data_IF_221756993365
#
_entry.id   IF_221756993365
#
_cell.length_a   1.000
_cell.length_b   1.000
_cell.length_c   1.000
_cell.angle_alpha   90.00
_cell.angle_beta   90.00
_cell.angle_gamma   90.00
#
_symmetry.space_group_name_H-M   'P 1'
#
loop_
_entity.id
_entity.type
_entity.pdbx_description
1 polymer ?
#
# COMPACT_ATOMS: atom_id res chain seq x y z
N UNK A 1 0.05 -11.73 -13.98
CA UNK A 1 0.45 -12.67 -13.28
C UNK A 1 -0.37 -14.23 -13.25
N UNK A 2 -1.69 -14.08 -12.62
CA UNK A 2 -2.25 -15.75 -12.51
C UNK A 2 -2.16 -16.04 -14.19
N UNK A 3 -3.30 -15.12 -15.11
CA UNK A 3 -3.19 -16.02 -16.28
C UNK A 3 -1.96 -16.63 -16.84
N UNK A 4 -0.78 -15.99 -16.95
CA UNK A 4 0.43 -16.32 -17.44
C UNK A 4 1.37 -17.65 -16.57
N UNK A 5 0.52 -17.98 -15.32
CA UNK A 5 0.84 -18.90 -14.51
C UNK A 5 -0.19 -19.92 -14.26
N UNK A 6 -1.29 -19.84 -15.66
CA UNK A 6 -2.11 -20.97 -15.50
C UNK A 6 -3.58 -21.06 -14.87
N UNK A 7 -3.65 -19.41 -14.44
CA UNK A 7 -5.11 -19.51 -13.94
C UNK A 7 -6.47 -19.98 -14.63
N UNK A 8 -6.40 -19.89 -16.18
CA UNK A 8 -7.11 -19.84 -17.07
C UNK A 8 -7.11 -21.94 -16.66
N UNK A 9 -6.51 -22.59 -16.36
CA UNK A 9 -6.49 -24.28 -16.24
C UNK A 9 -7.43 -24.44 -14.89
N UNK A 10 -6.87 -23.14 -13.59
CA UNK A 10 -6.98 -23.82 -12.54
C UNK A 10 -8.63 -23.63 -12.59
N UNK A 11 -9.45 -22.63 -13.21
CA UNK A 11 -10.73 -22.08 -13.31
C UNK A 11 -11.55 -23.32 -13.60
N UNK A 12 -10.95 -24.12 -14.81
CA UNK A 12 -11.54 -25.00 -15.34
C UNK A 12 -11.65 -26.57 -14.67
N UNK A 13 -10.59 -26.67 -14.15
CA UNK A 13 -10.43 -27.88 -13.44
C UNK A 13 -10.88 -27.80 -12.25
N UNK A 14 -10.96 -26.53 -11.60
CA UNK A 14 -11.88 -26.24 -10.31
C UNK A 14 -13.64 -26.44 -10.27
N UNK A 15 -13.83 -25.95 -11.46
CA UNK A 15 -15.49 -25.83 -11.93
C UNK A 15 -16.10 -26.96 -12.38
N UNK A 16 -15.15 -27.93 -12.62
CA UNK A 16 -15.69 -29.22 -13.21
C UNK A 16 -15.32 -30.36 -11.81
N UNK A 17 -14.84 -30.19 -10.92
CA UNK A 17 -14.43 -31.02 -10.10
C UNK A 17 -14.78 -30.63 -8.61
N UNK A 18 -14.95 -29.50 -8.24
CA UNK A 18 -15.57 -28.81 -7.03
C UNK A 18 -16.76 -29.62 -6.34
N UNK A 19 -17.48 -29.80 -7.27
CA UNK A 19 -19.27 -30.09 -7.23
C UNK A 19 -20.34 -28.79 -7.02
N UNK A 20 -21.36 -29.15 -7.18
CA UNK A 20 -22.11 -27.96 -7.31
C UNK A 20 -22.51 -27.16 -5.71
N UNK A 21 -22.15 -27.47 -4.48
CA UNK A 21 -22.05 -26.79 -3.07
C UNK A 21 -20.40 -25.49 -3.62
N UNK A 22 -20.11 -25.35 -4.67
CA UNK A 22 -18.75 -24.87 -5.17
C UNK A 22 -19.16 -23.60 -6.43
N UNK A 23 -19.13 -21.96 -6.05
CA UNK A 23 -19.39 -21.47 -6.93
C UNK A 23 -17.85 -20.97 -7.11
N UNK A 24 -17.26 -21.10 -8.29
CA UNK A 24 -16.22 -20.27 -8.63
C UNK A 24 -16.33 -19.27 -9.57
N UNK A 25 -16.03 -18.03 -9.48
CA UNK A 25 -15.63 -16.93 -10.00
C UNK A 25 -14.47 -16.64 -10.29
N UNK A 26 -14.60 -15.84 -11.74
CA UNK A 26 -13.50 -14.84 -12.10
C UNK A 26 -13.61 -13.59 -11.23
N UNK A 27 -12.26 -12.97 -10.39
CA UNK A 27 -12.43 -11.90 -9.99
C UNK A 27 -11.53 -11.24 -10.35
N UNK A 28 -11.01 -10.00 -10.25
CA UNK A 28 -9.46 -8.89 -10.46
C UNK A 28 -8.59 -9.36 -9.23
N UNK A 29 -7.43 -8.41 -9.76
CA UNK A 29 -5.95 -8.67 -9.01
C UNK A 29 -6.51 -8.60 -7.45
N UNK A 30 -6.11 -9.82 -6.85
CA UNK A 30 -6.28 -9.93 -5.12
C UNK A 30 -4.65 -9.39 -4.29
N UNK A 31 -4.21 -8.52 -5.48
CA UNK A 31 -2.81 -8.20 -4.53
C UNK A 31 -1.56 -9.11 -4.56
N UNK A 32 -1.81 -10.62 -4.60
CA UNK A 32 -0.80 -11.35 -4.47
C UNK A 32 -0.37 -11.83 -5.71
N UNK A 33 0.39 -10.78 -6.81
CA UNK A 33 0.84 -11.09 -8.30
C UNK A 33 2.32 -11.86 -8.48
N UNK A 34 2.93 -12.06 -7.08
CA UNK A 34 4.02 -12.42 -6.80
C UNK A 34 4.51 -14.09 -6.57
N UNK A 35 2.85 -14.34 -5.92
CA UNK A 35 2.76 -16.02 -5.76
C UNK A 35 1.53 -16.46 -6.85
N UNK A 36 1.55 -16.12 -7.92
CA UNK A 36 0.47 -16.27 -8.72
C UNK A 36 0.82 -17.99 -9.58
N UNK A 37 0.13 -18.51 -9.71
CA UNK A 37 -1.74 -18.18 -9.42
C UNK A 37 -2.09 -18.54 -8.28
N UNK A 38 -3.53 -17.66 -7.99
CA UNK A 38 -4.05 -17.33 -6.56
C UNK A 38 -5.76 -17.21 -6.76
N UNK A 39 -5.55 -18.49 -5.98
CA UNK A 39 -7.07 -18.40 -5.13
C UNK A 39 -7.85 -17.74 -4.11
N UNK A 40 -9.22 -17.67 -4.12
CA UNK A 40 -9.16 -17.09 -2.77
C UNK A 40 -10.68 -18.32 -2.15
N UNK A 41 -10.41 -18.76 -1.60
CA UNK A 41 -11.17 -19.67 -0.80
C UNK A 41 -12.17 -19.04 0.39
N UNK A 42 -13.38 -18.48 -0.36
CA UNK A 42 -14.34 -17.63 1.58
C UNK A 42 -13.21 -16.11 0.84
N UNK A 43 -12.38 -15.89 1.96
CA UNK A 43 -11.36 -14.90 2.41
C UNK A 43 -9.94 -15.53 2.58
N UNK A 44 -9.34 -16.99 2.31
CA UNK A 44 -8.27 -17.14 2.41
C UNK A 44 -7.79 -17.17 1.34
N UNK A 45 -6.70 -16.72 1.24
CA UNK A 45 -5.72 -16.98 -0.10
C UNK A 45 -5.17 -17.98 0.05
N UNK A 46 -5.43 -18.71 -1.34
CA UNK A 46 -4.75 -19.70 -1.22
C UNK A 46 -4.03 -19.61 -3.05
N UNK A 47 -2.72 -19.42 -2.35
CA UNK A 47 -1.05 -18.82 -3.37
C UNK A 47 -0.43 -20.18 -3.94
N UNK A 48 -0.29 -20.13 -5.20
CA UNK A 48 0.41 -21.26 -5.86
C UNK A 48 -0.89 -21.95 -5.99
N UNK A 49 -1.66 -21.75 -6.42
CA UNK A 49 -2.97 -22.04 -6.04
C UNK A 49 -2.93 -23.43 -7.01
N UNK A 50 -3.11 -24.69 -6.99
CA UNK A 50 -3.83 -25.70 -8.19
C UNK A 50 -5.32 -26.10 -7.40
N UNK A 51 -5.73 -27.46 -7.87
CA UNK A 51 -6.99 -27.81 -7.97
C UNK A 51 -7.23 -28.28 -6.76
N UNK A 52 -5.85 -28.95 -6.19
CA UNK A 52 -5.77 -29.97 -4.87
C UNK A 52 -5.56 -28.89 -3.31
N UNK A 53 -4.69 -27.74 -3.90
CA UNK A 53 -4.72 -27.01 -2.92
C UNK A 53 -6.28 -26.17 -2.47
N UNK A 54 -6.80 -26.11 -3.44
CA UNK A 54 -8.03 -25.07 -3.92
C UNK A 54 -9.38 -26.10 -2.69
N UNK A 55 -8.85 -27.59 -3.62
CA UNK A 55 -10.30 -28.98 -2.57
C UNK A 55 -9.40 -28.87 -1.56
N UNK A 56 -8.42 -28.95 -0.63
CA UNK A 56 -7.98 -29.17 0.71
C UNK A 56 -8.58 -28.08 1.55
N UNK A 57 -8.22 -26.46 0.97
CA UNK A 57 -8.82 -25.47 2.06
C UNK A 57 -10.64 -25.38 1.75
N UNK A 58 -11.01 -25.90 0.66
CA UNK A 58 -13.06 -26.55 1.32
C UNK A 58 -13.17 -27.17 1.57
N UNK A 59 -12.33 -28.33 1.92
CA UNK A 59 -12.97 -29.70 2.65
C UNK A 59 -12.34 -29.33 4.14
N UNK A 60 -11.17 -28.29 4.49
CA UNK A 60 -10.78 -27.93 5.72
C UNK A 60 -11.87 -26.93 6.24
N UNK A 61 -12.83 -26.56 5.75
CA UNK A 61 -13.45 -25.39 6.10
C UNK A 61 -13.04 -24.18 6.27
N UNK A 62 -11.63 -23.88 5.61
CA UNK A 62 -10.44 -22.61 5.67
C UNK A 62 -10.26 -21.92 5.11
N UNK A 63 -11.63 -21.14 5.22
CA UNK A 63 -12.49 -19.97 4.87
C UNK A 63 -12.32 -18.55 4.85
N UNK A 64 -11.69 -18.56 6.31
CA UNK A 64 -11.32 -17.66 7.14
C UNK A 64 -9.48 -17.55 6.57
N UNK A 65 -9.35 -15.86 6.24
CA UNK A 65 -7.84 -15.29 5.94
C UNK A 65 -7.01 -15.44 7.26
N UNK A 66 -5.73 -16.38 6.79
CA UNK A 66 -4.73 -15.96 8.42
C UNK A 66 -4.33 -14.99 8.34
N UNK A 67 -4.14 -14.56 10.22
CA UNK A 67 -3.31 -13.33 10.41
C UNK A 67 -1.77 -13.72 9.95
N UNK A 68 -1.27 -12.49 8.98
CA UNK A 68 0.02 -12.05 9.13
C UNK A 68 1.21 -12.65 10.09
N UNK A 69 1.54 -14.35 10.34
CA UNK A 69 2.46 -14.57 11.79
C UNK A 69 3.42 -13.76 11.73
N UNK A 70 4.21 -13.44 10.57
CA UNK A 70 5.44 -12.55 10.38
C UNK A 70 5.47 -11.13 10.62
N UNK A 71 4.30 -10.66 10.84
CA UNK A 71 3.77 -9.23 11.14
C UNK A 71 4.82 -8.90 12.45
N UNK A 72 5.83 -8.01 12.84
CA UNK A 72 6.26 -6.76 13.74
C UNK A 72 4.92 -6.18 14.66
N UNK A 73 4.47 -7.07 15.69
CA UNK A 73 3.39 -6.36 16.43
C UNK A 73 4.18 -5.15 17.54
N UNK A 74 3.35 -4.33 17.96
CA UNK A 74 3.20 -2.76 18.79
C UNK A 74 4.13 -3.44 19.70
N UNK A 75 4.38 -4.73 20.48
CA UNK A 75 5.46 -4.39 21.49
C UNK A 75 6.77 -5.10 20.43
N UNK A 76 6.88 -6.16 19.89
CA UNK A 76 8.34 -5.91 19.43
C UNK A 76 8.63 -4.48 18.47
N UNK A 77 7.92 -3.57 18.12
CA UNK A 77 7.61 -2.35 17.31
C UNK A 77 8.78 -1.29 18.48
N UNK A 78 8.10 -1.45 19.18
CA UNK A 78 8.41 -0.49 20.45
C UNK A 78 9.78 -0.85 21.20
N UNK A 79 9.89 -2.17 21.22
CA UNK A 79 11.09 -2.62 21.76
C UNK A 79 12.76 -2.45 20.63
N UNK A 80 11.99 -2.33 19.32
CA UNK A 80 12.93 -1.71 18.72
C UNK A 80 13.43 -0.15 18.48
N UNK A 81 12.50 0.47 19.45
CA UNK A 81 12.71 1.46 19.52
C UNK A 81 11.59 2.61 18.67
N UNK A 82 10.54 1.70 18.15
CA UNK A 82 9.85 2.60 17.31
C UNK A 82 8.75 3.30 18.58
N UNK A 83 8.16 4.32 17.51
CA UNK A 83 7.14 5.32 18.49
C UNK A 83 8.39 6.46 19.04
N UNK A 84 9.58 6.08 19.48
CA UNK A 84 10.66 7.14 20.16
C UNK A 84 10.27 8.98 19.15
N UNK A 85 10.17 8.45 18.30
CA UNK A 85 10.19 10.23 17.21
C UNK A 85 8.87 10.48 17.20
N UNK A 86 7.60 10.18 17.18
CA UNK A 86 6.58 10.61 17.65
C UNK A 86 6.17 10.82 19.29
N UNK A 87 7.11 10.21 19.91
CA UNK A 87 6.96 10.56 21.54
C UNK A 87 7.72 11.86 21.56
N UNK A 88 8.56 12.27 21.06
CA UNK A 88 9.71 13.49 21.03
C UNK A 88 8.90 14.66 20.33
N UNK A 89 7.88 14.04 19.42
CA UNK A 89 6.95 15.03 18.92
C UNK A 89 6.09 15.42 19.85
N UNK A 90 5.15 14.82 20.53
CA UNK A 90 4.23 15.17 21.55
C UNK A 90 5.20 15.66 22.77
N UNK A 91 6.23 15.62 23.21
CA UNK A 91 6.70 15.96 24.28
C UNK A 91 7.39 17.34 23.84
N UNK A 92 7.21 17.67 22.51
CA UNK A 92 7.54 19.20 22.13
C UNK A 92 8.83 19.39 22.04
N UNK A 93 10.02 18.30 22.00
CA UNK A 93 11.41 18.31 21.28
C UNK A 93 11.47 18.06 20.48
N UNK A 94 10.39 17.80 18.93
CA UNK A 94 10.38 18.29 17.59
C UNK A 94 9.38 19.20 17.50
N UNK A 95 9.43 20.37 16.65
CA UNK A 95 8.55 21.03 15.79
C UNK A 95 7.86 20.20 14.92
N UNK A 96 6.44 20.58 14.42
CA UNK A 96 6.25 20.23 12.83
C UNK A 96 6.89 20.92 11.73
N UNK A 97 7.64 22.03 11.80
CA UNK A 97 8.08 22.76 10.72
C UNK A 97 9.11 22.20 10.51
N UNK A 98 10.17 21.47 11.51
CA UNK A 98 11.20 20.40 11.12
C UNK A 98 10.99 19.66 10.54
N UNK A 99 10.02 18.59 10.84
CA UNK A 99 9.52 17.41 10.49
C UNK A 99 8.91 17.63 8.64
N UNK A 100 8.32 18.62 8.96
CA UNK A 100 7.43 19.19 7.24
C UNK A 100 8.46 19.83 6.20
N UNK A 101 9.97 20.25 6.67
CA UNK A 101 10.88 20.73 6.38
C UNK A 101 12.16 19.35 5.84
N UNK A 102 12.43 18.79 6.83
CA UNK A 102 12.77 17.21 6.38
C UNK A 102 12.17 16.51 5.57
N UNK A 103 10.55 16.52 5.33
CA UNK A 103 9.86 15.61 4.20
C UNK A 103 10.30 16.39 2.95
N UNK A 104 10.41 17.92 2.58
CA UNK A 104 10.33 18.47 1.80
C UNK A 104 11.92 18.70 0.89
N UNK A 105 13.02 18.56 1.95
CA UNK A 105 14.33 18.34 1.63
C UNK A 105 14.71 17.43 1.19
N UNK A 106 13.87 15.97 1.80
CA UNK A 106 13.71 14.90 1.23
C UNK A 106 13.37 14.40 -0.49
N UNK A 107 12.53 15.67 -0.53
CA UNK A 107 11.90 15.64 -1.57
C UNK A 107 10.75 14.07 -1.52
N UNK A 108 10.72 13.67 -0.72
CA UNK A 108 9.38 12.83 -0.32
C UNK A 108 8.11 13.12 -1.58
N UNK A 109 7.94 12.14 -2.10
CA UNK A 109 6.45 12.16 -3.18
C UNK A 109 5.48 11.28 -2.85
N UNK A 110 4.00 11.48 -3.14
CA UNK A 110 3.41 10.57 -2.67
C UNK A 110 3.41 9.39 -3.52
N UNK A 111 3.44 8.52 -3.19
CA UNK A 111 3.36 6.75 -3.35
C UNK A 111 2.47 5.82 -3.67
N UNK A 112 1.33 6.68 -4.27
CA UNK A 112 0.44 6.07 -4.67
C UNK A 112 -0.30 6.23 -6.06
N UNK A 113 1.19 7.20 -6.65
CA UNK A 113 0.91 7.29 -8.06
C UNK A 113 0.97 8.32 -8.68
N UNK A 114 0.24 9.34 -8.48
CA UNK A 114 0.30 10.89 -8.51
C UNK A 114 1.51 11.61 -8.33
N UNK A 115 2.56 10.89 -7.28
CA UNK A 115 3.82 11.88 -6.51
C UNK A 115 3.81 13.42 -6.94
N UNK A 116 2.31 14.01 -6.30
CA UNK A 116 2.86 15.33 -5.18
C UNK A 116 3.69 15.75 -4.21
N UNK A 117 4.14 16.29 -3.92
CA UNK A 117 5.22 16.36 -2.52
C UNK A 117 4.94 16.53 -1.47
N UNK A 118 4.97 15.21 -0.39
CA UNK A 118 4.27 14.83 0.80
C UNK A 118 4.61 16.06 1.69
N UNK A 119 5.51 17.24 1.64
CA UNK A 119 5.51 18.12 3.14
C UNK A 119 4.93 19.17 2.33
N UNK A 120 4.36 19.74 0.95
CA UNK A 120 3.97 20.85 0.71
C UNK A 120 2.31 20.05 0.90
N UNK A 121 1.97 19.01 0.78
CA UNK A 121 0.58 18.96 1.20
C UNK A 121 0.64 18.99 2.31
N UNK A 122 1.51 18.46 3.22
CA UNK A 122 0.76 18.73 5.01
C UNK A 122 1.26 20.37 5.06
N UNK A 123 1.70 21.22 4.52
CA UNK A 123 1.95 22.32 4.94
C UNK A 123 0.14 23.33 4.45
N UNK A 124 -0.08 22.97 3.02
CA UNK A 124 -1.34 23.15 2.38
C UNK A 124 -2.71 22.75 3.51
N UNK A 125 -2.79 21.55 4.13
CA UNK A 125 -3.58 21.01 5.22
C UNK A 125 -3.77 21.64 6.26
N UNK A 126 -2.60 22.13 6.80
CA UNK A 126 -1.79 22.52 8.10
C UNK A 126 -2.63 23.87 7.97
N UNK A 127 -2.53 24.55 7.05
CA UNK A 127 -2.64 26.03 7.13
C UNK A 127 -4.38 26.77 6.97
N UNK A 128 -4.82 25.10 6.78
CA UNK A 128 -6.85 24.94 6.71
C UNK A 128 -7.56 25.14 7.80
N UNK A 129 -8.40 26.10 8.02
CA UNK A 129 -9.26 25.61 9.20
C UNK A 129 -9.43 24.49 10.03
N UNK A 130 -9.33 24.61 10.99
CA UNK A 130 -10.14 22.78 12.18
C UNK A 130 -11.17 22.55 11.90
N UNK A 131 -12.32 22.00 11.73
CA UNK A 131 -11.43 20.54 12.08
C UNK A 131 -10.60 20.14 10.55
N UNK A 132 -9.57 19.58 10.64
CA UNK A 132 -8.69 19.00 9.76
C UNK A 132 -9.26 17.38 9.61
N UNK A 133 -8.93 16.73 9.11
CA UNK A 133 -9.05 15.14 8.61
C UNK A 133 -7.82 14.05 7.82
N UNK A 134 -7.90 13.21 8.15
CA UNK A 134 -6.91 12.45 7.41
C UNK A 134 -7.56 11.28 6.51
N UNK A 135 -7.50 10.83 6.01
CA UNK A 135 -7.73 9.76 4.99
C UNK A 135 -6.40 9.20 4.46
N UNK A 136 -6.19 7.88 5.13
CA UNK A 136 -5.05 6.83 4.69
C UNK A 136 -5.46 6.12 3.57
N UNK A 137 -4.70 5.78 2.25
CA UNK A 137 -5.09 4.69 1.19
C UNK A 137 -4.32 3.59 1.09
N UNK A 138 -4.99 2.13 1.34
CA UNK A 138 -4.25 1.21 0.99
C UNK A 138 -5.88 -0.21 0.38
N UNK A 139 -5.77 0.82 -0.48
CA UNK A 139 -7.03 -0.41 -1.73
C UNK A 139 -6.13 -0.99 -2.49
N UNK A 140 -4.75 -0.15 -3.16
CA UNK A 140 -3.65 -1.09 -4.20
C UNK A 140 -4.33 -2.03 -4.76
N UNK A 141 -5.24 -1.16 -5.49
CA UNK A 141 -6.30 -2.07 -6.36
C UNK A 141 -5.77 -2.34 -7.74
N UNK A 142 -5.01 -1.55 -8.21
CA UNK A 142 -4.21 -1.53 -9.21
C UNK A 142 -3.75 -2.57 -9.68
N UNK A 143 -3.53 -3.40 -10.81
CA UNK A 143 -3.38 -4.83 -10.80
C UNK A 143 -1.64 -4.94 -11.04
N UNK A 144 -0.93 -5.93 -10.34
CA UNK A 144 0.32 -6.41 -10.52
C UNK A 144 0.86 -5.46 -9.06
N UNK A 145 0.25 -4.71 -8.43
CA UNK A 145 0.58 -3.82 -7.10
C UNK A 145 0.31 -4.57 -5.83
N UNK A 146 1.61 -4.87 -4.83
CA UNK A 146 1.43 -5.77 -3.63
C UNK A 146 2.17 -5.19 -2.73
N UNK A 147 3.00 -3.71 -2.59
CA UNK A 147 3.98 -3.32 -2.05
C UNK A 147 2.88 -3.03 -0.79
N UNK A 148 1.99 -1.81 -0.68
CA UNK A 148 1.86 -1.84 0.57
C UNK A 148 1.57 -2.88 1.33
N UNK A 149 0.50 -4.01 0.95
CA UNK A 149 0.35 -5.63 1.78
C UNK A 149 1.68 -5.84 2.23
N UNK A 150 2.80 -6.09 1.30
CA UNK A 150 3.74 -6.58 1.67
C UNK A 150 4.69 -5.39 3.34
N UNK A 151 4.67 -4.02 2.90
CA UNK A 151 4.96 -3.92 4.26
C UNK A 151 4.09 -4.02 5.16
N UNK A 152 2.69 -3.61 5.14
CA UNK A 152 1.86 -3.77 6.38
C UNK A 152 2.08 -5.26 6.86
N UNK A 153 1.88 -6.56 6.14
CA UNK A 153 1.95 -7.76 6.98
C UNK A 153 3.48 -8.02 7.54
N UNK A 154 4.56 -6.98 7.02
CA UNK A 154 6.05 -7.00 7.93
C UNK A 154 6.10 -6.42 9.01
N UNK A 155 5.80 -4.76 8.50
CA UNK A 155 5.92 -3.73 10.04
C UNK A 155 5.10 -2.67 9.70
N UNK A 156 3.79 -3.12 10.06
CA UNK A 156 2.76 -1.91 10.25
C UNK A 156 2.57 -0.72 10.99
N UNK A 157 3.36 -1.04 11.83
CA UNK A 157 3.54 0.22 12.73
C UNK A 157 4.71 1.34 12.32
N UNK A 158 5.29 0.81 11.35
CA UNK A 158 6.42 1.63 10.46
C UNK A 158 5.32 2.95 9.98
N UNK A 159 4.44 2.49 9.35
CA UNK A 159 2.97 3.28 8.32
C UNK A 159 2.53 3.97 9.55
N UNK A 160 2.23 3.29 10.51
CA UNK A 160 0.87 3.92 11.85
C UNK A 160 1.86 4.81 12.70
N UNK A 161 2.97 4.84 12.52
CA UNK A 161 4.00 5.85 13.60
C UNK A 161 4.12 7.37 12.63
N UNK A 162 4.29 6.79 11.28
CA UNK A 162 4.35 7.82 10.54
C UNK A 162 2.99 8.87 10.02
N UNK A 163 1.78 8.02 9.80
CA UNK A 163 0.43 8.09 10.20
C UNK A 163 0.53 9.39 11.74
N UNK A 164 0.88 8.71 12.91
CA UNK A 164 0.52 9.65 13.99
C UNK A 164 1.24 10.69 14.05
N UNK A 165 2.68 10.75 13.57
CA UNK A 165 3.51 11.99 13.31
C UNK A 165 2.66 12.95 12.05
N UNK A 166 2.19 12.15 11.17
CA UNK A 166 1.96 13.15 10.15
C UNK A 166 0.03 13.76 11.31
N UNK A 167 -0.49 12.84 11.54
CA UNK A 167 -1.73 13.37 12.32
C UNK A 167 -0.98 14.82 13.33
N UNK A 168 -0.50 14.33 14.05
CA UNK A 168 0.49 15.58 14.83
C UNK A 168 0.79 16.74 14.22
N UNK A 169 1.57 16.58 13.12
CA UNK A 169 1.96 17.84 12.44
C UNK A 169 1.21 18.48 11.80
N UNK A 170 0.11 18.29 11.49
CA UNK A 170 -0.70 18.80 10.32
C UNK A 170 -1.62 19.50 11.28
N UNK A 171 -2.26 18.73 12.28
CA UNK A 171 -3.38 19.14 13.64
C UNK A 171 -4.61 18.13 13.12
N UNK A 172 -5.00 17.36 13.39
CA UNK A 172 -5.37 16.40 12.14
C UNK A 172 -6.16 15.58 13.67
N UNK A 173 -7.53 15.51 13.83
CA UNK A 173 -8.68 15.23 14.71
C UNK A 173 -9.20 13.96 14.53
N UNK A 174 -9.14 13.57 13.39
CA UNK A 174 -9.65 12.35 13.42
C UNK A 174 -9.02 11.64 11.43
N UNK A 175 -8.39 10.12 11.82
CA UNK A 175 -8.21 9.54 10.63
C UNK A 175 -8.79 8.28 10.38
N UNK A 176 -8.86 8.34 9.10
CA UNK A 176 -9.83 7.36 8.18
C UNK A 176 -8.29 6.57 7.47
N UNK A 177 -8.22 4.77 7.85
CA UNK A 177 -7.91 3.82 7.00
C UNK A 177 -9.06 3.37 6.36
N UNK A 178 -8.44 3.30 4.59
CA UNK A 178 -9.14 2.40 3.80
C UNK A 178 -8.28 1.45 3.37
N UNK A 179 -8.58 0.21 3.29
CA UNK A 179 -8.50 -0.78 3.27
C UNK A 179 -9.57 -2.19 2.43
N UNK A 180 -8.99 -2.29 1.07
CA UNK A 180 -9.42 -3.00 0.22
C UNK A 180 -9.86 -4.24 1.04
N UNK A 181 -11.14 -5.28 0.62
CA UNK A 181 -11.80 -6.40 0.97
C UNK A 181 -10.81 -7.53 0.72
N UNK A 182 -10.02 -7.75 -0.30
CA UNK A 182 -9.16 -8.74 -0.52
C UNK A 182 -8.09 -9.04 0.42
N UNK A 183 -8.07 -8.45 1.47
CA UNK A 183 -6.82 -7.97 2.58
C UNK A 183 -7.67 -8.13 3.52
N UNK A 184 -8.40 -9.61 4.02
CA UNK A 184 -8.97 -9.72 4.61
C UNK A 184 -8.13 -9.96 6.33
N UNK A 185 -7.01 -11.05 6.72
CA UNK A 185 -6.02 -11.64 7.31
C UNK A 185 -5.85 -10.03 7.73
N UNK A 186 -5.13 -8.89 6.93
CA UNK A 186 -4.26 -7.98 7.40
C UNK A 186 -5.58 -6.97 7.75
N UNK A 187 -6.46 -6.85 7.62
CA UNK A 187 -8.20 -5.83 8.49
C UNK A 187 -7.74 -6.72 9.70
N UNK A 188 -8.01 -8.09 9.92
CA UNK A 188 -7.93 -8.39 11.56
C UNK A 188 -6.45 -8.00 12.10
N UNK A 189 -5.36 -8.14 11.63
CA UNK A 189 -4.32 -7.70 11.78
C UNK A 189 -4.28 -6.34 12.44
N UNK A 190 -4.87 -5.17 11.28
CA UNK A 190 -4.98 -3.89 11.51
C UNK A 190 -6.03 -3.30 12.56
N UNK A 191 -6.73 -4.10 12.64
CA UNK A 191 -8.05 -4.23 14.13
C UNK A 191 -7.32 -4.06 15.29
N UNK A 192 -6.67 -5.32 15.52
CA UNK A 192 -5.75 -5.83 16.81
C UNK A 192 -4.93 -4.74 16.86
N UNK A 193 -4.53 -4.33 16.03
CA UNK A 193 -2.87 -3.05 16.42
C UNK A 193 -3.42 -1.62 16.52
N UNK A 194 -4.37 -1.53 15.92
CA UNK A 194 -5.30 -0.43 16.23
C UNK A 194 -5.61 -0.09 17.59
N UNK A 195 -6.11 -1.17 17.96
CA UNK A 195 -6.87 -1.30 19.43
C UNK A 195 -5.83 -0.90 20.50
N UNK A 196 -4.50 -1.75 20.29
CA UNK A 196 -3.22 -1.59 20.87
C UNK A 196 -2.63 0.06 21.32
N UNK A 197 -2.66 0.42 19.66
CA UNK A 197 -2.29 1.70 19.61
C UNK A 197 -2.94 2.69 20.29
N UNK A 198 -4.40 2.73 20.23
CA UNK A 198 -5.36 3.85 21.09
C UNK A 198 -5.08 3.44 21.89
N UNK A 199 -5.14 2.43 23.03
CA UNK A 199 -4.47 2.34 24.66
C UNK A 199 -2.99 2.52 24.86
N UNK A 200 -2.13 2.65 23.90
CA UNK A 200 -0.80 3.21 24.40
C UNK A 200 -0.51 4.45 24.16
N UNK A 201 -1.67 5.25 23.29
CA UNK A 201 -1.46 6.48 22.93
C UNK A 201 -2.62 7.00 22.93
N UNK A 202 -4.17 7.32 23.88
CA UNK A 202 -4.49 7.87 24.04
C UNK A 202 -5.14 9.04 23.73
N UNK A 203 -4.31 10.07 23.89
CA UNK A 203 -4.55 11.32 23.33
C UNK A 203 -4.20 11.09 21.84
N UNK A 204 -3.89 10.44 21.40
CA UNK A 204 -3.83 10.00 20.00
C UNK A 204 -5.45 10.13 19.04
N UNK A 205 -5.22 11.13 17.27
CA UNK A 205 -6.54 11.51 17.09
C UNK A 205 -7.35 9.41 16.95
N UNK A 206 -8.44 9.95 16.83
CA UNK A 206 -9.23 8.64 16.44
C UNK A 206 -8.82 8.60 15.42
N UNK A 207 -8.79 6.77 15.10
CA UNK A 207 -8.06 6.16 13.95
C UNK A 207 -9.23 5.34 13.80
N UNK A 208 -10.00 5.52 12.59
CA UNK A 208 -11.13 4.18 11.87
C UNK A 208 -11.21 3.79 11.03
N UNK A 209 -10.90 2.63 11.25
CA UNK A 209 -10.72 1.17 9.81
C UNK A 209 -11.96 1.21 9.23
N UNK A 210 -11.94 1.21 7.66
CA UNK A 210 -12.83 1.65 6.87
C UNK A 210 -12.44 0.52 6.14
N UNK A 211 -13.72 -0.90 5.63
CA UNK A 211 -13.24 -1.77 4.62
C UNK A 211 -14.27 -1.88 3.68
N UNK A 212 -13.40 -1.81 2.69
CA UNK A 212 -13.66 -1.27 0.82
C UNK A 212 -14.46 -2.67 0.76
N UNK A 213 -15.37 -2.13 -0.68
CA UNK A 213 -16.06 -3.24 -1.41
C UNK A 213 -15.94 -3.64 -2.60
N UNK A 214 -14.58 -4.24 -2.79
CA UNK A 214 -14.12 -4.64 -4.25
C UNK A 214 -14.56 -3.67 -5.24
N UNK A 215 -13.64 -2.57 -5.05
CA UNK A 215 -14.08 -1.88 -6.21
C UNK A 215 -12.85 -0.42 -6.72
N UNK A 216 -11.74 -1.25 -7.35
CA UNK A 216 -10.71 -0.71 -8.28
C UNK A 216 -10.90 0.94 -8.17
N UNK A 217 -11.56 1.51 -8.71
CA UNK A 217 -11.89 3.00 -8.81
C UNK A 217 -11.81 3.67 -8.09
N UNK A 218 -12.03 2.76 -6.27
CA UNK A 218 -12.25 3.37 -4.65
C UNK A 218 -10.42 3.32 -4.24
N UNK A 219 -9.72 3.49 -5.33
CA UNK A 219 -8.20 3.79 -5.25
C UNK A 219 -7.51 5.00 -5.77
N UNK A 220 -8.92 6.04 -6.20
CA UNK A 220 -8.43 7.03 -6.75
C UNK A 220 -9.20 8.20 -5.15
N UNK A 221 -8.09 9.17 -4.65
CA UNK A 221 -8.40 9.91 -3.69
C UNK A 221 -9.58 10.10 -3.10
N UNK A 222 -10.44 10.95 -4.74
CA UNK A 222 -11.90 11.41 -4.30
C UNK A 222 -13.01 10.22 -4.27
N UNK A 223 -12.97 9.10 -4.98
CA UNK A 223 -13.52 7.99 -4.88
C UNK A 223 -13.48 7.64 -3.66
N UNK A 224 -12.55 7.39 -3.39
CA UNK A 224 -12.28 6.53 -1.64
C UNK A 224 -12.77 7.69 -0.59
N UNK A 225 -12.94 8.75 -0.77
CA UNK A 225 -13.58 9.56 0.23
C UNK A 225 -14.71 9.55 0.28
N UNK A 226 -15.63 9.34 -1.08
CA UNK A 226 -16.85 9.00 -1.53
C UNK A 226 -17.20 7.73 -0.78
N UNK A 227 -16.83 6.67 -0.72
CA UNK A 227 -16.76 5.37 -0.52
C UNK A 227 -16.91 5.31 1.51
N UNK A 228 -15.90 6.09 1.75
CA UNK A 228 -16.08 6.39 3.24
C UNK A 228 -16.80 7.46 3.20
N UNK A 229 -17.56 7.94 3.24
CA UNK A 229 -18.99 9.06 3.30
C UNK A 229 -20.34 7.75 3.35
N UNK A 230 -20.18 7.06 2.77
CA UNK A 230 -21.14 5.94 2.77
C UNK A 230 -21.71 5.95 1.18
N UNK A 231 -21.14 6.75 0.52
CA UNK A 231 -21.60 6.50 -1.10
C UNK A 231 -20.73 6.06 -2.20
N UNK A 232 -21.56 6.31 -3.34
CA UNK A 232 -20.58 5.05 -4.33
C UNK A 232 -19.30 5.77 -4.57
N UNK A 233 -18.20 5.03 -4.90
CA UNK A 233 -17.56 5.74 -5.27
C UNK A 233 -17.13 6.26 -6.31
N UNK A 234 -17.50 7.25 -7.04
CA UNK A 234 -17.60 8.23 -7.87
C UNK A 234 -16.47 9.14 -7.38
N UNK A 235 -15.53 9.62 -8.63
CA UNK A 235 -14.41 10.28 -8.22
C UNK A 235 -14.66 11.69 -8.47
N UNK A 236 -15.13 12.75 -7.79
CA UNK A 236 -15.69 14.11 -7.37
C UNK A 236 -14.90 15.06 -8.55
N UNK A 237 -15.67 15.96 -9.64
CA UNK A 237 -15.12 17.02 -9.92
C UNK A 237 -14.05 18.00 -8.91
N UNK A 238 -12.96 18.25 -9.81
CA UNK A 238 -12.28 19.23 -9.23
C UNK A 238 -12.00 20.28 -10.39
N UNK A 239 -12.36 21.94 -9.52
CA UNK A 239 -12.19 22.24 -8.19
C UNK A 239 -13.83 21.53 -7.71
N UNK A 240 -13.69 21.71 -6.03
CA UNK A 240 -12.63 21.73 -5.33
C UNK A 240 -11.75 20.97 -4.90
N UNK A 241 -10.21 21.14 -4.06
CA UNK A 241 -9.54 19.63 -4.10
C UNK A 241 -9.89 19.44 -2.64
N UNK A 242 -9.52 17.77 -2.52
CA UNK A 242 -9.69 17.19 -1.28
C UNK A 242 -8.85 18.34 -0.09
N UNK A 243 -7.58 18.73 -0.57
CA UNK A 243 -7.21 19.38 0.85
C UNK A 243 -7.79 20.84 1.09
N UNK A 244 -8.64 21.47 0.68
CA UNK A 244 -9.67 22.16 1.13
C UNK A 244 -11.16 21.34 1.08
N UNK A 245 -11.52 20.74 0.36
CA UNK A 245 -13.01 19.87 0.94
C UNK A 245 -12.40 18.53 0.90
N UNK A 246 -12.04 17.76 1.54
CA UNK A 246 -12.24 16.42 1.63
C UNK A 246 -13.63 15.65 2.41
N UNK A 247 -12.53 14.92 2.69
CA UNK A 247 -14.10 14.11 3.85
C UNK A 247 -15.17 15.04 4.34
N UNK A 248 -16.32 14.79 4.49
CA UNK A 248 -17.63 15.32 5.03
C UNK A 248 -17.57 16.72 5.11
N UNK A 249 -16.89 16.92 3.63
CA UNK A 249 -16.50 18.75 3.53
C UNK A 249 -15.53 19.88 3.99
N UNK A 250 -14.66 18.65 4.78
CA UNK A 250 -13.78 19.00 5.82
C UNK A 250 -12.23 19.26 5.03
N UNK A 251 -10.95 20.02 5.20
CA UNK A 251 -10.01 19.79 4.71
C UNK A 251 -9.31 18.66 5.23
N UNK A 252 -8.69 17.38 3.98
CA UNK A 252 -8.34 16.50 4.47
C UNK A 252 -6.92 16.13 3.76
N UNK A 253 -5.68 15.80 4.96
CA UNK A 253 -4.76 15.02 4.00
C UNK A 253 -4.89 13.59 3.70
N UNK A 254 -4.87 13.49 2.59
CA UNK A 254 -4.62 12.30 1.87
C UNK A 254 -3.42 11.90 2.14
N UNK A 255 -3.35 10.40 2.36
CA UNK A 255 -1.58 9.92 1.61
C UNK A 255 -2.10 8.34 1.84
N UNK A 256 -1.43 8.05 0.39
CA UNK A 256 -0.95 6.41 0.44
C UNK A 256 -0.08 5.89 1.57
N UNK A 257 0.15 4.59 2.20
CA UNK A 257 0.36 4.16 3.13
C UNK A 257 1.83 4.32 3.44
N UNK A 258 2.53 3.96 2.56
CA UNK A 258 4.14 3.66 1.67
C UNK A 258 4.63 5.23 1.90
N UNK A 259 3.30 6.59 1.85
CA UNK A 259 4.20 7.70 2.14
C UNK A 259 4.64 7.86 3.44
N UNK A 260 3.29 7.61 4.22
CA UNK A 260 3.61 7.94 5.41
C UNK A 260 4.68 7.03 6.22
N UNK A 261 5.04 5.67 5.77
CA UNK A 261 6.15 4.67 5.97
C UNK A 261 7.21 5.50 5.67
N UNK A 262 7.59 6.12 5.38
CA UNK A 262 9.26 6.70 5.27
C UNK A 262 9.22 7.98 5.98
N UNK A 263 8.50 8.54 6.52
CA UNK A 263 8.56 9.61 7.45
C UNK A 263 9.93 9.55 8.45
N UNK A 264 9.50 8.00 9.03
CA UNK A 264 10.20 8.01 10.33
C UNK A 264 11.79 7.86 9.89
N UNK A 265 11.72 7.11 8.89
CA UNK A 265 13.05 7.21 8.38
C UNK A 265 13.89 8.18 7.70
N UNK A 266 13.14 9.01 6.91
CA UNK A 266 13.81 10.27 6.81
C UNK A 266 14.37 11.12 7.81
N UNK A 267 13.52 11.19 9.10
CA UNK A 267 13.58 11.91 10.18
C UNK A 267 14.76 11.86 10.69
N UNK A 268 14.87 10.19 11.09
CA UNK A 268 15.73 9.88 11.77
C UNK A 268 17.46 9.67 11.37
N UNK A 269 17.77 9.41 10.14
CA UNK A 269 18.34 9.25 8.65
C UNK A 269 19.10 10.74 8.40
N UNK A 270 18.06 11.39 8.34
CA UNK A 270 18.17 12.94 7.86
C UNK A 270 17.82 12.87 6.35
N UNK A 271 17.20 14.00 5.47
CA UNK A 271 16.83 14.32 4.45
C UNK A 271 17.88 13.85 3.18
N UNK A 272 18.96 14.43 3.97
CA UNK A 272 20.21 14.71 2.86
C UNK A 272 20.08 12.77 2.42
N UNK A 273 20.09 11.82 2.86
CA UNK A 273 20.17 10.53 2.79
C UNK A 273 19.01 9.90 2.32
N UNK A 274 18.04 10.20 2.58
CA UNK A 274 17.14 9.59 1.64
C UNK A 274 17.22 10.58 0.01
N UNK A 275 17.54 11.75 0.04
CA UNK A 275 17.35 12.61 -1.16
C UNK A 275 18.78 11.85 -2.43
N UNK A 276 19.81 11.37 -1.51
CA UNK A 276 20.58 10.74 -2.34
C UNK A 276 20.18 9.07 -2.74
N UNK A 277 19.78 8.68 -2.60
CA UNK A 277 19.69 7.29 -2.62
C UNK A 277 18.68 7.21 -4.32
N UNK A 278 18.32 8.06 -4.86
CA UNK A 278 18.25 8.07 -6.50
C UNK A 278 19.07 7.99 -7.62
N UNK A 279 18.54 7.58 -8.95
CA UNK A 279 19.58 7.21 -9.92
C UNK A 279 18.84 8.06 -11.20
N UNK A 280 19.44 8.35 -12.16
CA UNK A 280 18.92 9.16 -13.52
C UNK A 280 18.16 10.24 -13.23
N UNK A 281 18.58 11.25 -12.08
CA UNK A 281 18.26 12.22 -11.71
C UNK A 281 17.12 12.70 -10.93
N UNK A 282 16.80 11.28 -10.77
CA UNK A 282 15.63 11.41 -9.28
C UNK A 282 16.07 10.87 -8.01
N UNK A 283 14.91 11.29 -7.39
CA UNK A 283 15.45 11.33 -5.88
C UNK A 283 14.64 10.33 -4.94
N UNK A 284 15.80 9.68 -4.04
CA UNK A 284 14.68 8.78 -2.97
C UNK A 284 14.87 7.50 -3.38
N UNK A 285 14.27 6.78 -2.71
CA UNK A 285 13.66 4.78 -3.03
C UNK A 285 12.52 4.69 -3.33
N UNK A 286 12.15 4.04 -3.96
CA UNK A 286 10.31 3.49 -4.31
C UNK A 286 10.52 1.39 -3.96
N UNK A 287 9.24 1.11 -3.63
CA UNK A 287 9.11 -0.33 -3.32
C UNK A 287 8.76 -0.72 -4.64
N UNK A 288 9.22 -1.69 -5.83
CA UNK A 288 8.85 -2.26 -7.03
C UNK A 288 8.03 -3.41 -6.56
N UNK A 289 6.95 -3.57 -7.14
CA UNK A 289 5.93 -4.64 -6.99
C UNK A 289 6.34 -5.14 -8.53
N UNK A 290 7.26 -6.35 -8.72
CA UNK A 290 7.65 -6.85 -9.59
C UNK A 290 6.95 -8.81 -9.58
N UNK A 291 6.15 -8.86 -10.16
CA UNK A 291 5.88 -10.15 -10.74
C UNK A 291 5.90 -10.45 -12.65
N UNK A 292 5.16 -11.94 -12.76
CA UNK A 292 5.60 -12.50 -13.80
C UNK A 292 6.56 -13.17 -14.29
N UNK A 293 7.25 -13.40 -15.68
CA UNK A 293 8.28 -14.13 -15.95
C UNK A 293 10.03 -13.38 -15.66
N UNK A 294 9.90 -13.11 -14.39
CA UNK A 294 11.05 -12.86 -13.66
C UNK A 294 11.95 -13.82 -12.95
N UNK A 295 13.00 -14.22 -12.54
CA UNK A 295 13.62 -15.33 -11.78
C UNK A 295 13.08 -14.83 -10.13
N UNK A 296 13.12 -14.02 -9.49
CA UNK A 296 12.23 -13.36 -8.36
C UNK A 296 11.73 -12.53 -8.38
N UNK A 297 10.08 -13.19 -8.30
CA UNK A 297 9.48 -11.90 -8.16
C UNK A 297 9.10 -11.61 -6.66
N UNK A 298 8.77 -10.28 -6.22
CA UNK A 298 8.39 -9.91 -5.21
C UNK A 298 8.43 -8.79 -5.18
N UNK A 299 8.87 -7.94 -3.99
CA UNK A 299 8.73 -6.04 -3.54
C UNK A 299 10.07 -6.11 -3.44
N UNK A 300 10.88 -5.11 -4.35
CA UNK A 300 11.54 -4.79 -4.57
C UNK A 300 12.35 -3.14 -4.29
N UNK A 301 12.88 -2.82 -2.91
CA UNK A 301 13.24 -1.77 -2.32
C UNK A 301 14.45 -0.99 -3.18
N UNK A 302 14.47 0.14 -4.69
CA UNK A 302 15.39 0.22 -5.22
C UNK A 302 15.36 1.84 -5.54
N UNK A 303 16.36 2.32 -6.13
CA UNK A 303 16.45 3.77 -6.28
C UNK A 303 15.27 4.01 -6.62
N UNK A 304 14.82 5.40 -6.95
CA UNK A 304 13.74 6.28 -7.75
C UNK A 304 14.64 6.67 -9.26
N UNK A 305 14.14 6.43 -10.18
CA UNK A 305 14.66 6.01 -11.54
C UNK A 305 15.21 5.27 -11.79
N UNK A 306 15.66 4.39 -11.09
CA UNK A 306 15.91 3.18 -11.68
C UNK A 306 15.29 2.54 -13.01
N UNK A 307 16.11 2.08 -14.31
CA UNK A 307 15.70 1.44 -15.55
C UNK A 307 15.08 -0.13 -14.92
N UNK A 308 13.74 -0.68 -15.80
CA UNK A 308 13.08 -1.96 -15.60
C UNK A 308 14.35 -2.47 -15.97
N UNK A 309 15.15 -2.36 -16.99
CA UNK A 309 16.54 -3.24 -16.81
C UNK A 309 17.62 -3.86 -15.67
N UNK A 310 17.42 -2.54 -15.45
CA UNK A 310 18.33 -2.43 -14.13
C UNK A 310 17.69 -3.16 -12.91
N UNK A 311 16.55 -3.25 -12.71
CA UNK A 311 15.52 -3.48 -11.86
C UNK A 311 15.52 -4.89 -11.71
N UNK A 312 15.35 -5.53 -13.07
CA UNK A 312 15.28 -7.35 -13.12
C UNK A 312 16.57 -7.51 -12.96
N UNK A 313 17.57 -7.09 -13.31
CA UNK A 313 18.89 -7.80 -13.27
C UNK A 313 19.47 -7.71 -12.28
N UNK A 314 19.52 -6.87 -11.55
CA UNK A 314 20.20 -5.88 -10.43
C UNK A 314 19.38 -6.86 -9.10
N UNK A 315 18.12 -6.90 -9.54
CA UNK A 315 16.77 -6.74 -7.65
C UNK A 315 16.25 -8.07 -8.31
N UNK A 316 15.82 -8.54 -9.70
CA UNK A 316 15.18 -9.76 -9.84
C UNK A 316 15.82 -10.74 -10.58
N UNK A 317 16.98 -11.12 -10.18
CA UNK A 317 17.92 -12.14 -10.76
C UNK A 317 17.45 -12.33 -12.52
N UNK A 318 17.07 -11.35 -12.77
CA UNK A 318 17.18 -11.54 -14.29
C UNK A 318 15.91 -12.16 -14.75
N UNK A 319 15.32 -12.63 -15.81
CA UNK A 319 14.03 -13.23 -16.28
C UNK A 319 14.17 -14.72 -16.31
N UNK A 320 12.96 -15.18 -16.07
CA UNK A 320 12.75 -16.66 -15.89
C UNK A 320 13.30 -17.43 -16.79
N UNK A 321 14.21 -18.77 -16.55
CA UNK A 321 14.98 -19.44 -17.22
C UNK A 321 14.20 -19.58 -18.66
N UNK A 322 14.66 -19.32 -20.40
CA UNK A 322 13.61 -19.71 -21.35
C UNK A 322 12.95 -18.54 -21.36
N UNK A 323 12.81 -17.56 -20.91
CA UNK A 323 12.08 -16.12 -21.42
C UNK A 323 13.02 -14.54 -21.44
N UNK A 324 12.45 -14.29 -22.45
CA UNK A 324 13.06 -13.06 -22.58
C UNK A 324 12.34 -12.00 -22.29
N UNK A 325 12.53 -10.39 -22.21
CA UNK A 325 11.81 -9.72 -21.79
C UNK A 325 10.93 -9.25 -22.88
N UNK A 326 9.58 -9.22 -23.63
CA UNK A 326 8.94 -9.06 -24.72
C UNK A 326 8.09 -7.25 -24.40
N UNK A 327 7.69 -7.24 -23.25
CA UNK A 327 6.57 -6.05 -22.54
C UNK A 327 6.19 -6.06 -21.31
N UNK A 328 6.36 -5.16 -20.89
CA UNK A 328 6.01 -4.86 -18.96
C UNK A 328 5.02 -4.11 -18.80
N UNK A 329 4.44 -3.67 -18.12
CA UNK A 329 3.56 -3.26 -17.52
C UNK A 329 3.46 -2.33 -16.50
N UNK A 330 4.38 -1.07 -16.60
CA UNK A 330 4.38 0.05 -15.23
C UNK A 330 3.44 0.71 -14.86
N UNK A 331 3.43 0.79 -13.47
CA UNK A 331 2.22 1.15 -12.70
C UNK A 331 1.05 0.79 -12.87
N UNK A 332 0.85 -1.07 -13.07
CA UNK A 332 -0.20 -1.72 -13.59
C UNK A 332 -1.25 -1.07 -14.72
N UNK A 333 -2.09 -1.50 -14.55
CA UNK A 333 -3.57 -1.67 -15.59
C UNK A 333 -3.52 0.12 -16.19
N UNK A 334 -3.38 1.13 -15.26
CA UNK A 334 -3.13 2.66 -15.52
C UNK A 334 -1.96 2.87 -16.43
N UNK A 335 -0.56 2.18 -16.40
CA UNK A 335 0.29 2.83 -17.33
C UNK A 335 0.09 2.37 -18.62
N UNK A 336 -0.80 1.17 -18.97
CA UNK A 336 -0.53 0.40 -19.90
C UNK A 336 0.91 -0.38 -20.67
N UNK A 337 0.62 -1.29 -21.36
CA UNK A 337 1.77 -2.23 -22.22
C UNK A 337 2.68 -1.41 -22.51
N UNK A 338 4.16 -1.46 -22.27
CA UNK A 338 4.94 -0.90 -22.98
C UNK A 338 6.36 -2.24 -23.85
N UNK A 339 6.57 -2.13 -24.33
CA UNK A 339 7.26 -2.65 -25.21
C UNK A 339 9.11 -2.72 -24.75
N UNK A 340 9.70 -3.59 -24.72
CA UNK A 340 10.97 -4.01 -24.06
C UNK A 340 11.80 -3.32 -24.75
N UNK A 341 11.86 -2.46 -25.63
CA UNK A 341 12.67 -1.41 -26.66
C UNK A 341 12.58 -0.17 -25.43
N UNK A 342 11.42 -0.19 -24.46
CA UNK A 342 11.55 1.02 -23.71
C UNK A 342 12.04 0.81 -22.19
N UNK A 343 12.49 -0.43 -22.21
CA UNK A 343 12.90 -0.78 -20.24
C UNK A 343 14.07 -0.06 -20.24
N UNK A 344 14.74 0.66 -20.82
CA UNK A 344 16.19 1.73 -20.79
C UNK A 344 15.35 2.95 -20.40
N UNK A 345 14.06 3.09 -20.26
CA UNK A 345 13.72 4.36 -20.15
C UNK A 345 13.57 4.75 -17.91
N UNK A 346 13.97 5.61 -17.29
CA UNK A 346 13.89 6.07 -15.94
C UNK A 346 12.68 5.58 -15.27
N UNK A 347 12.22 4.97 -14.71
CA UNK A 347 10.88 4.68 -14.01
C UNK A 347 10.62 6.03 -12.59
#
# INVERSE_FOLDING_TARGET
ACAMAGAEQLIAETSQSLGDGVRVQRVPCVGRCECAPVAVVGQNPVEEADVHAVRYAIDAGAIEAPLPEGARRLAGYRAGGGYRLYEDCVAGRRSAEEIIAALEHANLRGLGGAGFPAGRKWRVVRDMPAPRLMAVNIDEGEPGTFKDRFYLEREPHRFLEGMLIAAWAVGIGKIYVYLRDEYAGLRALLAEELDALRAAFPQAPEIELRRGAGAYVCGEESAMIESIEGKRGQPRLRPPFVAEVGLFGRPTLEHNMETLYWVREIVERGAGWFASQGRHGRKGLRSFSVSGRVAKPGVHLAPAGITLRELIDEFCEGMLPGHELYAYLPGGASGGILPARLADVPL
#
